data_IF_335623788158
#
_entry.id   IF_335623788158
#
_cell.length_a   1.000
_cell.length_b   1.000
_cell.length_c   1.000
_cell.angle_alpha   90.00
_cell.angle_beta   90.00
_cell.angle_gamma   90.00
#
_symmetry.space_group_name_H-M   'P 1'
#
loop_
_entity.id
_entity.type
_entity.pdbx_description
1 polymer ?
#
# COMPACT_ATOMS: atom_id res chain seq x y z
N UNK A 1 -19.05 28.41 35.38
CA UNK A 1 -20.36 28.19 35.08
C UNK A 1 -19.90 29.74 34.29
N UNK A 2 -19.46 29.70 33.45
CA UNK A 2 -20.15 29.52 31.99
C UNK A 2 -19.43 30.45 31.11
N UNK A 3 -19.45 30.96 29.61
CA UNK A 3 -19.07 29.37 28.73
C UNK A 3 -18.52 30.00 27.84
N UNK A 4 -16.78 29.91 27.81
CA UNK A 4 -15.82 30.36 26.10
C UNK A 4 -17.07 29.58 25.17
N UNK A 5 -17.56 30.46 24.39
CA UNK A 5 -18.25 30.47 23.28
C UNK A 5 -17.41 30.75 22.28
N UNK A 6 -17.19 30.23 21.18
CA UNK A 6 -16.10 30.26 19.96
C UNK A 6 -16.13 31.39 19.03
N UNK A 7 -15.08 31.68 18.73
CA UNK A 7 -15.52 32.92 17.45
C UNK A 7 -16.13 32.16 16.31
N UNK A 8 -17.11 32.79 15.84
CA UNK A 8 -17.30 32.41 14.30
C UNK A 8 -16.77 32.45 13.05
N UNK A 9 -16.30 31.53 12.52
CA UNK A 9 -15.28 31.42 11.74
C UNK A 9 -16.44 32.40 10.26
N UNK A 10 -15.56 33.37 9.67
CA UNK A 10 -16.44 33.88 8.84
C UNK A 10 -17.26 32.88 7.67
N UNK A 11 -18.36 33.02 6.91
CA UNK A 11 -19.00 32.64 5.86
C UNK A 11 -17.99 32.50 4.79
N UNK A 12 -17.72 30.94 4.67
CA UNK A 12 -17.46 30.41 2.98
C UNK A 12 -17.68 31.04 1.94
N UNK A 13 -17.20 31.95 1.39
CA UNK A 13 -17.94 32.79 0.34
C UNK A 13 -18.02 31.32 -0.40
N UNK A 14 -19.05 31.60 -1.22
CA UNK A 14 -19.73 30.48 -1.95
C UNK A 14 -18.97 30.62 -3.91
N UNK A 15 -18.67 30.07 -4.11
CA UNK A 15 -18.12 30.30 -5.06
C UNK A 15 -18.95 30.68 -6.32
N UNK A 16 -19.21 31.91 -6.68
CA UNK A 16 -19.92 32.33 -7.94
C UNK A 16 -20.08 31.52 -9.23
N UNK A 17 -20.78 30.68 -9.20
CA UNK A 17 -20.62 29.64 -10.19
C UNK A 17 -21.57 30.31 -11.73
N UNK A 18 -21.57 31.69 -11.51
CA UNK A 18 -21.68 32.22 -13.04
C UNK A 18 -20.74 33.26 -13.54
N UNK A 19 -19.74 33.13 -13.09
CA UNK A 19 -18.36 33.55 -13.18
C UNK A 19 -17.65 32.72 -13.39
N UNK A 20 -17.48 31.61 -14.34
CA UNK A 20 -16.76 30.62 -15.14
C UNK A 20 -16.81 31.82 -16.34
N UNK A 21 -15.48 32.84 -16.58
CA UNK A 21 -14.96 33.09 -17.78
C UNK A 21 -14.36 32.02 -18.20
N UNK A 22 -15.00 31.27 -19.19
CA UNK A 22 -14.45 31.13 -19.88
C UNK A 22 -13.28 30.77 -20.81
N UNK A 23 -12.49 30.66 -20.76
CA UNK A 23 -10.91 30.46 -21.06
C UNK A 23 -10.97 30.14 -22.59
N UNK A 24 -10.51 31.19 -23.36
CA UNK A 24 -10.92 31.01 -25.51
C UNK A 24 -10.26 29.44 -25.31
N UNK A 25 -10.74 28.62 -26.28
CA UNK A 25 -10.68 27.02 -26.15
C UNK A 25 -8.99 26.99 -26.22
N UNK A 26 -8.34 27.51 -27.44
CA UNK A 26 -6.50 27.53 -27.38
C UNK A 26 -6.58 27.84 -26.54
N UNK A 27 -6.87 28.60 -24.66
CA UNK A 27 -6.08 28.84 -23.66
C UNK A 27 -6.04 27.53 -22.90
N UNK A 28 -7.21 27.54 -22.94
CA UNK A 28 -7.81 25.86 -22.31
C UNK A 28 -6.66 24.62 -22.62
N UNK A 29 -6.78 24.71 -23.85
CA UNK A 29 -5.84 23.81 -24.96
C UNK A 29 -4.49 23.40 -24.38
N UNK A 30 -3.95 24.60 -24.11
CA UNK A 30 -2.83 24.89 -24.11
C UNK A 30 -2.19 24.81 -22.65
N UNK A 31 -2.70 24.90 -21.30
CA UNK A 31 -3.14 24.81 -20.31
C UNK A 31 -3.24 22.95 -19.64
N UNK A 32 -3.98 22.42 -20.72
CA UNK A 32 -4.22 20.83 -20.60
C UNK A 32 -2.65 20.47 -21.12
N UNK A 33 -2.12 21.12 -22.16
CA UNK A 33 -1.08 20.20 -22.54
C UNK A 33 0.38 20.30 -22.14
N UNK A 34 0.25 21.78 -21.47
CA UNK A 34 0.91 21.91 -20.08
C UNK A 34 1.44 21.30 -18.94
N UNK A 35 0.04 20.62 -18.84
CA UNK A 35 -0.14 19.73 -17.41
C UNK A 35 0.12 18.69 -17.79
N UNK A 36 0.02 17.90 -19.16
CA UNK A 36 0.25 16.66 -19.40
C UNK A 36 1.53 16.48 -19.47
N UNK A 37 2.29 17.45 -20.17
CA UNK A 37 3.63 17.25 -20.23
C UNK A 37 4.31 17.63 -19.31
N UNK A 38 4.21 18.30 -18.46
CA UNK A 38 5.20 18.71 -17.51
C UNK A 38 4.95 17.94 -15.82
N UNK A 39 3.77 17.05 -15.82
CA UNK A 39 3.47 15.76 -15.29
C UNK A 39 3.82 13.82 -16.08
N UNK A 40 4.16 14.77 -17.25
CA UNK A 40 4.27 13.04 -18.06
C UNK A 40 3.39 12.16 -17.76
N UNK A 41 1.97 12.32 -18.31
CA UNK A 41 0.74 11.80 -17.96
C UNK A 41 0.82 10.54 -18.87
N UNK A 42 1.13 11.08 -20.51
CA UNK A 42 1.39 9.99 -21.43
C UNK A 42 2.02 9.21 -21.49
N UNK A 43 3.39 9.30 -20.85
CA UNK A 43 4.34 8.49 -20.67
C UNK A 43 3.61 7.33 -19.48
N UNK A 44 3.42 7.88 -18.09
CA UNK A 44 2.63 7.18 -17.13
C UNK A 44 1.43 6.14 -17.26
N UNK A 45 0.81 6.49 -18.41
CA UNK A 45 -0.66 6.08 -18.35
C UNK A 45 -0.23 5.17 -19.44
N UNK A 46 0.84 5.22 -20.37
CA UNK A 46 1.51 4.13 -21.10
C UNK A 46 1.91 3.08 -20.29
N UNK A 47 2.70 2.63 -19.51
CA UNK A 47 3.33 2.34 -18.83
C UNK A 47 2.78 1.75 -18.04
N UNK A 48 1.19 2.30 -17.20
CA UNK A 48 0.72 1.13 -16.80
C UNK A 48 -0.68 0.26 -17.15
N UNK A 49 -0.89 0.86 -18.66
CA UNK A 49 -1.66 0.56 -19.73
C UNK A 49 -1.07 -0.93 -20.37
N UNK A 50 0.41 -0.46 -20.27
CA UNK A 50 1.58 -1.72 -20.65
C UNK A 50 1.30 -2.73 -19.75
N UNK A 51 1.96 -2.61 -19.00
CA UNK A 51 1.66 -3.02 -17.62
C UNK A 51 0.55 -4.26 -16.97
N UNK A 52 -1.07 -3.34 -17.47
CA UNK A 52 -1.92 -4.04 -17.13
C UNK A 52 -2.46 -5.79 -18.21
N UNK A 53 -1.58 -5.04 -19.62
CA UNK A 53 -2.01 -5.99 -20.28
C UNK A 53 -0.87 -7.21 -20.57
N UNK A 54 0.44 -6.84 -19.85
CA UNK A 54 1.21 -8.14 -19.62
C UNK A 54 1.36 -8.73 -18.80
N UNK A 55 1.22 -7.94 -17.32
CA UNK A 55 1.66 -8.48 -16.24
C UNK A 55 -0.07 -9.19 -16.32
N UNK A 56 -1.13 -8.95 -16.46
CA UNK A 56 -2.36 -9.07 -15.73
C UNK A 56 -2.36 -9.58 -14.64
N UNK A 57 -2.73 -8.33 -13.50
CA UNK A 57 -2.52 -8.44 -12.69
C UNK A 57 -4.07 -9.10 -11.99
N UNK A 58 -3.84 -9.87 -11.06
CA UNK A 58 -5.08 -10.59 -9.91
C UNK A 58 -5.97 -9.47 -9.40
N UNK A 59 -5.50 -8.29 -8.90
CA UNK A 59 -6.03 -7.05 -9.07
C UNK A 59 -5.47 -5.93 -9.36
N UNK A 60 -6.15 -5.74 -10.86
CA UNK A 60 -5.79 -4.16 -11.62
C UNK A 60 -6.16 -3.18 -11.32
N UNK A 61 -6.70 -3.11 -10.43
CA UNK A 61 -7.23 -1.38 -9.72
C UNK A 61 -6.06 -0.99 -8.59
N UNK A 62 -5.38 -2.45 -7.78
CA UNK A 62 -4.71 -2.14 -7.20
C UNK A 62 -2.78 -1.75 -7.78
N UNK A 63 -3.04 -2.47 -8.74
CA UNK A 63 -1.87 -2.79 -9.78
C UNK A 63 -1.79 -0.79 -10.22
N UNK A 64 -2.96 -0.39 -10.56
CA UNK A 64 -2.95 1.25 -10.87
C UNK A 64 -2.20 1.89 -9.43
N UNK A 65 -3.03 1.55 -8.82
CA UNK A 65 -2.35 2.37 -7.34
C UNK A 65 -1.05 2.61 -6.67
N UNK A 66 -1.03 1.18 -7.23
CA UNK A 66 0.63 0.70 -7.61
C UNK A 66 1.72 1.79 -8.19
N UNK A 67 0.85 1.38 -9.19
CA UNK A 67 1.94 1.91 -10.45
C UNK A 67 2.02 3.53 -10.04
N UNK A 68 0.93 3.89 -10.12
CA UNK A 68 0.75 5.76 -9.72
C UNK A 68 2.04 6.00 -8.67
N UNK A 69 1.75 5.39 -7.88
CA UNK A 69 2.46 5.61 -6.46
C UNK A 69 4.02 5.40 -6.41
N UNK A 70 4.04 3.94 -6.90
CA UNK A 70 5.64 3.38 -7.02
C UNK A 70 6.23 2.90 -8.44
N UNK A 71 5.61 3.06 -9.07
CA UNK A 71 6.20 2.97 -10.27
C UNK A 71 5.74 1.63 -11.08
N UNK A 72 5.47 1.17 -12.27
CA UNK A 72 4.66 0.02 -13.09
C UNK A 72 5.94 -0.89 -12.73
N UNK A 73 7.23 -0.74 -12.43
CA UNK A 73 7.75 -1.87 -12.06
C UNK A 73 7.81 -2.48 -10.58
N UNK A 74 7.84 -1.55 -10.04
CA UNK A 74 7.28 -2.00 -8.81
C UNK A 74 5.81 -2.36 -8.30
N UNK A 75 4.77 -1.96 -9.24
CA UNK A 75 3.34 -2.71 -9.05
C UNK A 75 3.44 -3.98 -9.48
N UNK A 76 4.03 -4.84 -10.30
CA UNK A 76 4.53 -6.08 -11.19
C UNK A 76 4.80 -7.00 -9.52
N UNK A 77 3.39 -8.09 -9.70
CA UNK A 77 3.53 -8.71 -9.02
C UNK A 77 4.40 -10.31 -8.86
N UNK A 78 4.79 -10.49 -7.78
CA UNK A 78 5.49 -11.72 -7.78
C UNK A 78 4.98 -12.95 -8.14
N UNK A 79 5.35 -13.76 -8.70
CA UNK A 79 4.19 -15.01 -9.55
C UNK A 79 3.99 -16.42 -8.43
N UNK A 80 5.11 -15.85 -7.40
CA UNK A 80 4.83 -16.83 -5.49
C UNK A 80 3.59 -16.65 -5.27
N UNK A 81 3.69 -15.66 -4.85
CA UNK A 81 2.59 -14.75 -3.36
C UNK A 81 1.77 -13.93 -3.97
N UNK A 82 1.79 -13.20 -5.21
CA UNK A 82 0.95 -12.35 -5.70
C UNK A 82 1.36 -10.79 -5.38
N UNK A 83 2.56 -10.59 -4.55
CA UNK A 83 2.81 -9.49 -4.34
C UNK A 83 3.16 -8.38 -4.77
N UNK A 84 2.77 -7.18 -4.80
CA UNK A 84 3.92 -6.14 -5.41
C UNK A 84 5.16 -6.05 -5.14
N UNK A 85 5.99 -5.90 -5.79
CA UNK A 85 7.28 -6.07 -5.47
C UNK A 85 8.04 -5.56 -4.24
N UNK A 86 7.56 -3.68 -4.45
CA UNK A 86 7.48 -2.84 -3.65
C UNK A 86 7.15 -3.13 -1.64
N UNK A 87 6.04 -3.94 -1.88
CA UNK A 87 5.62 -4.65 -0.29
C UNK A 87 6.60 -5.94 -0.32
N UNK A 88 6.64 -6.64 -0.96
CA UNK A 88 7.69 -8.00 -1.02
C UNK A 88 9.16 -7.42 -0.44
N UNK A 89 9.62 -6.43 -1.07
CA UNK A 89 10.86 -5.72 -0.73
C UNK A 89 11.00 -5.28 1.01
N UNK A 90 10.07 -4.44 0.98
CA UNK A 90 9.80 -4.28 2.82
C UNK A 90 9.65 -5.42 3.87
N UNK A 91 8.93 -6.58 3.44
CA UNK A 91 8.77 -7.74 4.10
C UNK A 91 9.99 -8.64 4.32
N UNK A 92 11.11 -8.53 3.00
CA UNK A 92 12.24 -8.99 2.93
C UNK A 92 13.33 -8.05 4.49
N UNK A 93 13.09 -6.98 4.44
CA UNK A 93 13.69 -6.51 5.03
C UNK A 93 13.26 -5.82 6.61
N UNK A 94 11.82 -6.36 6.37
CA UNK A 94 11.77 -7.01 8.49
C UNK A 94 11.92 -8.30 8.45
N UNK A 95 12.01 -9.21 7.49
CA UNK A 95 12.20 -10.15 7.82
C UNK A 95 14.14 -10.33 8.41
N UNK A 96 14.87 -9.98 7.54
CA UNK A 96 15.91 -10.06 8.33
C UNK A 96 16.41 -9.36 9.77
N UNK A 97 15.64 -7.76 9.85
CA UNK A 97 15.55 -7.44 11.08
C UNK A 97 14.71 -8.64 12.34
N UNK A 98 13.74 -9.30 11.83
CA UNK A 98 13.80 -10.29 12.84
C UNK A 98 14.23 -11.24 13.23
N UNK A 99 15.12 -12.20 11.88
CA UNK A 99 16.31 -12.93 12.11
C UNK A 99 17.73 -12.57 12.50
N UNK A 100 17.91 -11.84 13.50
CA UNK A 100 18.77 -11.50 13.91
C UNK A 100 20.35 -12.40 13.62
N UNK A 101 19.77 -13.41 13.76
CA UNK A 101 21.10 -14.61 13.77
C UNK A 101 21.13 -14.83 12.03
N UNK A 102 20.61 -14.54 11.44
CA UNK A 102 20.84 -15.03 9.75
C UNK A 102 20.97 -16.52 9.70
N UNK A 103 19.43 -16.90 10.46
CA UNK A 103 19.67 -18.42 9.99
C UNK A 103 18.76 -18.92 9.02
N UNK A 104 17.95 -17.63 8.23
CA UNK A 104 16.96 -17.96 6.85
C UNK A 104 15.36 -18.34 7.98
N UNK A 105 15.49 -18.51 8.92
CA UNK A 105 14.37 -19.12 9.41
C UNK A 105 13.70 -18.02 10.89
N UNK A 106 12.80 -17.91 11.29
CA UNK A 106 12.50 -17.33 12.47
C UNK A 106 11.28 -18.13 13.04
N UNK A 107 11.16 -18.39 14.62
CA UNK A 107 10.14 -19.08 15.24
C UNK A 107 8.90 -18.32 14.80
N UNK A 108 7.94 -19.32 14.61
CA UNK A 108 6.33 -19.12 14.46
C UNK A 108 6.03 -18.07 15.83
N UNK A 109 6.53 -18.42 16.91
CA UNK A 109 5.86 -17.31 18.24
C UNK A 109 6.56 -16.09 17.91
N UNK A 110 7.39 -15.97 17.62
CA UNK A 110 8.36 -14.72 17.25
C UNK A 110 7.41 -13.69 16.37
N UNK A 111 6.88 -14.24 15.24
CA UNK A 111 6.48 -13.86 14.56
C UNK A 111 4.93 -13.73 14.71
N UNK A 112 3.98 -14.56 15.48
CA UNK A 112 3.12 -14.08 15.62
C UNK A 112 2.88 -12.93 17.29
N UNK A 113 3.75 -12.48 17.53
CA UNK A 113 4.10 -11.85 18.49
C UNK A 113 4.17 -10.64 18.12
N UNK A 114 5.01 -10.58 16.85
CA UNK A 114 4.96 -8.87 15.82
C UNK A 114 3.72 -8.83 15.73
N UNK A 115 3.26 -9.90 14.75
CA UNK A 115 2.04 -9.15 13.78
C UNK A 115 0.45 -9.20 15.01
N UNK A 116 0.63 -9.99 16.28
CA UNK A 116 -0.31 -9.23 17.29
C UNK A 116 -0.15 -7.91 17.58
N UNK A 117 1.11 -7.61 17.84
CA UNK A 117 1.69 -6.26 18.54
C UNK A 117 1.10 -4.96 17.75
N UNK A 118 2.00 -5.37 16.55
CA UNK A 118 2.24 -4.03 15.40
C UNK A 118 1.05 -4.29 14.23
N UNK A 119 0.42 -5.61 14.06
CA UNK A 119 -0.24 -5.57 13.18
C UNK A 119 -2.25 -5.06 14.02
N UNK A 120 -2.15 -5.64 14.58
CA UNK A 120 -3.63 -5.34 15.34
C UNK A 120 -4.40 -4.15 15.19
N UNK A 121 -3.68 -3.13 15.03
CA UNK A 121 -4.04 -2.43 15.06
C UNK A 121 -4.62 -1.51 13.74
N UNK A 122 -4.00 -2.45 12.74
CA UNK A 122 -4.41 -2.00 11.25
C UNK A 122 -5.35 -3.66 10.17
N UNK A 123 -5.20 -4.98 11.26
CA UNK A 123 -5.61 -5.50 11.22
C UNK A 123 -6.65 -6.07 12.64
N UNK A 124 -7.90 -6.82 11.98
CA UNK A 124 -8.42 -7.39 13.22
C UNK A 124 -8.16 -8.22 13.44
N UNK A 125 -8.00 -8.45 15.08
CA UNK A 125 -7.30 -9.57 16.30
C UNK A 125 -8.25 -11.35 15.27
N UNK A 126 -9.39 -11.02 14.66
CA UNK A 126 -10.13 -12.42 14.49
C UNK A 126 -9.63 -12.66 12.44
N UNK A 127 -9.66 -11.70 11.92
CA UNK A 127 -8.56 -11.54 10.80
C UNK A 127 -7.62 -12.19 10.89
N UNK A 128 -6.56 -11.15 11.63
CA UNK A 128 -5.42 -12.28 12.17
C UNK A 128 -5.36 -13.45 12.57
N UNK A 129 -6.15 -14.12 13.48
CA UNK A 129 -6.62 -15.13 14.24
C UNK A 129 -6.57 -16.33 13.07
N UNK A 130 -7.94 -15.67 11.96
CA UNK A 130 -8.10 -17.17 10.75
C UNK A 130 -6.57 -17.36 9.91
N UNK A 131 -6.18 -16.44 9.79
CA UNK A 131 -4.35 -16.30 8.68
C UNK A 131 -3.99 -17.27 9.87
N UNK A 132 -3.57 -16.99 11.01
CA UNK A 132 -2.43 -17.77 11.82
C UNK A 132 -3.08 -19.63 12.28
N UNK A 133 -4.83 -19.90 11.95
CA UNK A 133 -5.05 -20.87 12.40
C UNK A 133 -4.76 -21.89 10.60
N UNK A 134 -4.83 -20.90 9.73
CA UNK A 134 -4.62 -21.45 8.45
C UNK A 134 -3.62 -21.75 7.57
N UNK A 135 -2.27 -20.88 9.14
CA UNK A 135 -1.07 -21.41 8.15
C UNK A 135 -0.45 -22.69 9.36
N UNK A 136 0.23 -23.56 8.71
CA UNK A 136 0.85 -24.79 8.99
C UNK A 136 2.50 -24.22 9.19
N UNK A 137 3.40 -24.23 10.24
CA UNK A 137 4.49 -23.79 10.05
C UNK A 137 5.05 -25.40 9.62
N UNK A 138 6.74 -25.51 9.37
CA UNK A 138 6.91 -27.08 9.29
C UNK A 138 7.18 -27.42 10.96
N UNK A 139 7.38 -28.86 10.50
CA UNK A 139 7.55 -30.04 11.94
C UNK A 139 8.30 -29.13 12.89
N UNK A 140 9.27 -28.02 12.86
CA UNK A 140 9.85 -27.37 13.84
C UNK A 140 9.64 -26.07 14.68
N UNK A 141 8.49 -25.59 13.89
CA UNK A 141 7.81 -24.77 14.64
C UNK A 141 8.58 -23.12 13.79
N UNK A 142 9.41 -23.54 12.94
CA UNK A 142 10.02 -22.11 12.46
C UNK A 142 9.07 -22.14 11.34
N UNK A 143 9.82 -20.61 10.96
CA UNK A 143 9.12 -20.14 9.42
C UNK A 143 10.31 -19.68 8.78
N UNK A 144 10.53 -20.06 7.51
CA UNK A 144 11.32 -19.61 6.27
C UNK A 144 10.59 -18.17 5.67
N UNK A 145 11.47 -17.59 5.03
CA UNK A 145 11.76 -16.58 4.46
C UNK A 145 10.48 -16.61 3.66
N UNK A 146 10.39 -17.39 2.57
CA UNK A 146 9.10 -17.81 1.85
C UNK A 146 7.48 -18.07 2.81
N UNK A 147 7.95 -19.07 3.77
CA UNK A 147 6.59 -18.93 4.26
C UNK A 147 6.02 -17.45 5.18
N UNK A 148 6.80 -17.11 5.43
CA UNK A 148 6.56 -15.16 5.76
C UNK A 148 6.27 -14.56 4.96
N UNK A 149 6.83 -14.65 3.91
CA UNK A 149 6.12 -14.05 2.27
C UNK A 149 4.59 -14.05 2.14
N UNK A 150 4.47 -15.69 2.27
CA UNK A 150 3.19 -16.17 1.77
C UNK A 150 2.56 -15.87 3.04
N UNK A 151 2.48 -15.69 4.87
CA UNK A 151 1.60 -15.48 5.05
C UNK A 151 0.95 -13.92 5.05
N UNK A 152 2.16 -12.96 4.23
CA UNK A 152 1.96 -11.47 4.69
C UNK A 152 1.18 -11.10 3.57
N UNK A 153 1.64 -11.89 2.48
CA UNK A 153 0.80 -12.14 1.44
C UNK A 153 -0.95 -12.19 1.59
N UNK A 154 -0.95 -12.72 2.39
CA UNK A 154 -2.57 -12.95 2.41
C UNK A 154 -3.40 -11.11 3.62
N UNK A 155 -2.44 -11.26 4.28
CA UNK A 155 -2.50 -10.17 5.47
C UNK A 155 -2.74 -8.52 4.13
N UNK A 156 -1.51 -8.46 3.45
CA UNK A 156 -1.67 -7.49 2.88
C UNK A 156 -2.34 -7.51 2.04
N UNK A 157 -3.38 -7.87 1.07
CA UNK A 157 -4.52 -8.17 0.71
C UNK A 157 -5.63 -7.34 1.37
N UNK A 158 -5.58 -6.80 2.17
CA UNK A 158 -7.10 -6.65 3.00
C UNK A 158 -6.72 -4.96 3.46
N UNK A 159 -5.42 -4.27 3.22
CA UNK A 159 -4.97 -2.71 3.37
C UNK A 159 -4.51 -2.44 2.57
N UNK A 160 -4.92 -1.07 2.75
CA UNK A 160 -4.16 -0.06 2.04
C UNK A 160 -2.65 0.37 1.54
N UNK A 161 -1.87 0.86 0.93
CA UNK A 161 -0.44 0.94 1.00
C UNK A 161 0.30 1.99 2.26
N UNK A 162 -1.00 2.85 2.94
CA UNK A 162 -0.72 3.62 3.87
C UNK A 162 -0.70 2.61 5.36
N UNK A 163 -1.37 1.56 5.22
CA UNK A 163 -1.68 0.89 6.07
C UNK A 163 -0.36 0.06 6.45
N UNK A 164 -0.21 -0.69 5.31
CA UNK A 164 1.05 -1.64 4.98
C UNK A 164 2.22 -0.63 5.29
N UNK A 165 2.53 0.54 5.04
CA UNK A 165 3.45 1.26 5.66
C UNK A 165 3.80 1.46 7.06
N UNK A 166 2.37 1.62 7.66
CA UNK A 166 2.19 1.99 8.99
C UNK A 166 2.72 0.70 9.70
N UNK A 167 1.98 -0.61 9.31
CA UNK A 167 2.31 -1.71 9.81
C UNK A 167 3.85 -2.66 9.97
N UNK A 168 4.42 -1.92 8.69
CA UNK A 168 6.23 -2.50 8.75
C UNK A 168 6.96 -1.55 9.39
N UNK A 169 6.44 -0.36 9.65
CA UNK A 169 7.06 0.82 10.69
C UNK A 169 6.72 0.55 12.21
N UNK A 170 5.89 -0.20 12.51
CA UNK A 170 5.53 -0.54 13.91
C UNK A 170 6.15 -1.82 14.04
N UNK A 171 6.61 -2.44 13.01
CA UNK A 171 7.06 -4.12 13.13
C UNK A 171 8.95 -3.18 13.36
N UNK A 172 9.29 -2.08 12.62
CA UNK A 172 10.44 -2.37 12.76
C UNK A 172 10.84 -1.52 13.89
N UNK A 173 9.77 -1.18 15.14
CA UNK A 173 10.03 -0.48 16.21
C UNK A 173 10.31 -1.02 17.69
#
# INVERSE_FOLDING_TARGET
>A
MDSLLGARQPPVQGRHVDKLDVLPDEELKRQDEAYLTKHKLDALFGEILQGLVQEMPSDPVQFIIDSVQYGAEQAKQDPETSLPLHRKAKLLDLFRVIDKQNTGRISFRSMQMYANRYGGQTLGAEELSSIFRDFKPASDNLVTQDEFLVFFSRVSRTITNEQFETMVKEMLT
#
